data_IF_271101601130
#
_entry.id   IF_271101601130
#
_cell.length_a   1.000
_cell.length_b   1.000
_cell.length_c   1.000
_cell.angle_alpha   90.00
_cell.angle_beta   90.00
_cell.angle_gamma   90.00
#
_symmetry.space_group_name_H-M   'P 1'
#
loop_
_entity.id
_entity.type
_entity.pdbx_description
1 polymer ?
#
# COMPACT_ATOMS: atom_id res chain seq x y z
N UNK A 1 -5.98 1.16 3.74
CA UNK A 1 -6.38 2.38 4.11
C UNK A 1 -5.72 3.38 3.19
N UNK A 2 -6.13 4.47 2.85
CA UNK A 2 -5.56 5.69 1.74
C UNK A 2 -4.98 6.85 2.46
N UNK A 3 -4.15 7.44 2.18
CA UNK A 3 -3.69 8.52 3.12
C UNK A 3 -2.48 9.52 2.37
N UNK A 4 -3.57 10.59 1.48
CA UNK A 4 -2.18 11.56 0.11
C UNK A 4 -1.17 12.22 1.26
N UNK A 5 -1.17 12.76 2.10
CA UNK A 5 -0.22 13.04 2.95
C UNK A 5 0.97 12.46 2.91
N UNK A 6 2.28 12.94 3.43
CA UNK A 6 3.82 12.19 3.42
C UNK A 6 3.85 11.62 2.16
N UNK A 7 3.70 12.35 0.52
CA UNK A 7 3.55 12.02 -0.68
C UNK A 7 2.43 10.90 -1.12
N UNK A 8 1.72 10.48 -0.32
CA UNK A 8 0.74 9.48 -0.79
C UNK A 8 1.19 8.20 -0.27
N UNK A 9 0.17 7.48 0.48
CA UNK A 9 0.61 5.79 0.94
C UNK A 9 -0.42 5.19 0.59
N UNK A 10 -0.74 3.89 0.98
CA UNK A 10 -1.45 3.21 0.66
C UNK A 10 -1.36 1.68 1.74
N UNK A 11 -1.64 1.39 2.27
CA UNK A 11 -1.31 0.03 3.31
C UNK A 11 -2.91 -0.68 3.11
N UNK A 12 -2.58 -1.93 2.96
CA UNK A 12 -2.80 -3.14 3.36
C UNK A 12 -2.73 -4.45 5.03
N UNK A 13 -3.98 -4.14 5.67
CA UNK A 13 -3.16 -5.33 6.84
C UNK A 13 -3.92 -6.81 6.22
N UNK A 14 -3.75 -8.05 6.14
CA UNK A 14 -4.44 -9.02 5.82
C UNK A 14 -3.48 -9.97 6.55
N UNK A 15 -4.30 -10.59 8.11
CA UNK A 15 -3.66 -11.68 8.84
C UNK A 15 -2.31 -11.40 9.81
N UNK A 16 -1.28 -11.87 9.36
CA UNK A 16 0.03 -11.26 9.87
C UNK A 16 0.54 -10.12 9.53
N UNK A 17 0.15 -10.57 7.83
CA UNK A 17 0.89 -9.23 6.77
C UNK A 17 0.20 -8.29 6.65
N UNK A 18 1.54 -6.75 6.51
CA UNK A 18 0.86 -5.80 6.49
C UNK A 18 2.10 -5.56 5.02
N UNK A 19 1.56 -4.96 4.19
CA UNK A 19 2.10 -4.45 2.98
C UNK A 19 1.47 -2.64 2.52
N UNK A 20 2.51 -2.39 2.29
CA UNK A 20 2.20 -1.04 2.11
C UNK A 20 2.78 -0.42 0.86
N UNK A 21 2.30 0.60 0.48
CA UNK A 21 3.44 1.55 -0.54
C UNK A 21 3.38 3.30 -0.06
N UNK A 22 4.34 3.78 -0.62
CA UNK A 22 4.64 5.32 0.02
C UNK A 22 5.27 5.78 -1.37
N UNK A 23 5.20 6.94 -0.95
CA UNK A 23 5.67 8.06 -2.34
C UNK A 23 5.02 8.03 -3.69
N UNK A 24 3.40 7.64 -3.40
CA UNK A 24 2.45 7.08 -4.38
C UNK A 24 2.37 8.62 -5.74
N UNK A 25 2.82 9.34 -5.27
CA UNK A 25 3.05 10.70 -5.92
C UNK A 25 3.71 10.88 -6.55
N UNK A 26 5.08 10.41 -6.54
CA UNK A 26 6.34 10.27 -7.09
C UNK A 26 6.08 9.28 -8.45
N UNK A 27 4.50 8.21 -7.84
CA UNK A 27 5.15 7.16 -8.91
C UNK A 27 5.38 6.35 -8.38
N UNK A 28 5.64 5.59 -7.44
CA UNK A 28 6.10 4.87 -6.67
C UNK A 28 5.11 3.84 -6.22
N UNK A 29 4.71 2.76 -6.75
CA UNK A 29 4.06 1.28 -6.78
C UNK A 29 4.52 0.37 -6.07
N UNK A 30 5.47 0.62 -5.70
CA UNK A 30 6.07 -0.87 -4.75
C UNK A 30 5.65 -0.40 -3.44
N UNK A 31 5.58 -2.16 -3.24
CA UNK A 31 4.78 -2.86 -2.06
C UNK A 31 5.74 -3.48 -0.94
N UNK A 32 5.71 -2.50 -0.11
CA UNK A 32 6.78 -3.04 1.56
C UNK A 32 5.82 -3.92 1.67
N UNK A 33 6.40 -5.34 2.40
CA UNK A 33 5.79 -6.58 2.89
C UNK A 33 6.99 -6.45 4.04
N UNK A 34 5.62 -6.13 5.19
CA UNK A 34 5.76 -6.90 6.31
C UNK A 34 5.26 -7.76 7.35
N UNK A 35 5.53 -8.91 8.36
CA UNK A 35 5.38 -9.91 8.82
C UNK A 35 5.01 -8.90 10.39
N UNK A 36 3.78 -8.83 10.46
CA UNK A 36 3.48 -7.53 11.88
C UNK A 36 3.32 -8.66 13.37
N UNK A 37 3.36 -10.22 12.73
CA UNK A 37 3.44 -11.20 13.90
C UNK A 37 5.09 -11.20 15.07
N UNK A 38 5.88 -11.19 13.95
CA UNK A 38 7.67 -11.06 14.30
C UNK A 38 8.20 -10.10 14.45
N UNK A 39 7.69 -8.70 13.03
CA UNK A 39 8.38 -7.67 13.27
C UNK A 39 7.32 -6.37 13.31
N UNK A 40 6.39 -5.99 14.31
CA UNK A 40 5.53 -5.07 14.41
C UNK A 40 5.98 -3.64 14.36
N UNK A 41 7.82 -3.79 14.60
CA UNK A 41 8.40 -2.23 14.06
C UNK A 41 8.59 -2.10 12.45
N UNK A 42 8.20 -3.44 11.88
CA UNK A 42 7.83 -3.34 10.43
C UNK A 42 9.27 -2.60 9.72
N UNK A 43 10.52 -3.85 10.29
CA UNK A 43 11.92 -3.23 10.06
C UNK A 43 12.70 -4.32 8.74
N UNK A 44 11.64 -5.22 8.42
CA UNK A 44 12.64 -6.12 7.96
C UNK A 44 11.47 -6.67 6.48
N UNK A 45 11.87 -5.79 5.28
CA UNK A 45 11.13 -5.57 4.39
C UNK A 45 11.30 -7.29 3.72
N UNK A 46 9.91 -7.73 3.40
CA UNK A 46 10.19 -9.44 2.79
C UNK A 46 9.57 -9.34 1.03
N UNK A 47 9.49 -8.28 1.06
CA UNK A 47 8.44 -8.20 -0.20
C UNK A 47 9.21 -9.12 -1.57
N UNK A 48 10.60 -9.37 -1.47
CA UNK A 48 11.39 -10.06 -2.11
C UNK A 48 11.58 -11.37 -2.07
N UNK A 49 10.61 -11.81 -0.86
CA UNK A 49 10.94 -13.54 -0.34
C UNK A 49 9.50 -13.50 -0.35
N UNK A 50 8.60 -13.30 -0.58
CA UNK A 50 7.11 -13.77 -0.31
C UNK A 50 6.17 -12.99 -1.99
N UNK A 51 6.78 -12.82 -3.35
CA UNK A 51 6.32 -11.88 -3.96
C UNK A 51 4.60 -12.23 -4.23
N UNK A 52 4.20 -13.96 -3.98
CA UNK A 52 3.12 -14.00 -3.72
C UNK A 52 1.52 -13.50 -3.20
N UNK A 53 2.72 -12.94 -1.71
CA UNK A 53 1.64 -12.34 -1.19
C UNK A 53 1.44 -10.77 -1.50
N UNK A 54 2.69 -10.32 -1.84
CA UNK A 54 2.83 -8.82 -2.80
C UNK A 54 1.76 -9.39 -3.76
N UNK A 55 1.49 -9.98 -4.66
CA UNK A 55 0.67 -9.84 -5.41
C UNK A 55 -0.92 -10.06 -5.20
N UNK A 56 -1.04 -10.80 -4.04
CA UNK A 56 -2.12 -10.48 -3.12
C UNK A 56 -2.39 -9.22 -2.38
N UNK A 57 -1.85 -8.78 -2.04
CA UNK A 57 -1.82 -7.62 -1.70
C UNK A 57 -2.19 -6.35 -2.64
N UNK A 58 -1.68 -6.36 -3.74
CA UNK A 58 -1.39 -5.63 -4.67
C UNK A 58 -3.11 -5.48 -4.86
N UNK A 59 -3.99 -6.76 -5.31
CA UNK A 59 -4.54 -7.28 -5.53
C UNK A 59 -6.51 -6.30 -5.02
N UNK A 60 -5.97 -7.02 -3.69
CA UNK A 60 -6.93 -5.91 -2.59
C UNK A 60 -6.67 -4.55 -2.81
N UNK A 61 -5.61 -3.74 -2.68
CA UNK A 61 -5.49 -2.50 -2.53
C UNK A 61 -5.81 -1.56 -4.16
N UNK A 62 -5.87 -2.58 -5.11
CA UNK A 62 -6.54 -2.32 -6.44
C UNK A 62 -8.82 -2.44 -6.13
N UNK A 63 -8.51 -3.60 -5.43
CA UNK A 63 -10.02 -3.77 -5.71
C UNK A 63 -10.40 -3.05 -4.33
N UNK A 64 -10.45 -2.64 -3.33
CA UNK A 64 -10.51 -1.60 -1.96
C UNK A 64 -10.46 -0.24 -2.72
N UNK A 65 -9.67 0.22 -3.63
CA UNK A 65 -9.15 1.63 -3.45
C UNK A 65 -11.11 2.22 -4.29
N UNK A 66 -11.44 3.18 -3.37
CA UNK A 66 -12.33 4.40 -3.83
C UNK A 66 -11.86 5.40 -3.82
N UNK A 67 -12.32 6.00 -5.27
CA UNK A 67 -11.64 7.18 -5.22
C UNK A 67 -12.66 8.48 -3.95
N UNK A 68 -11.89 9.12 -3.92
CA UNK A 68 -12.47 10.42 -3.09
C UNK A 68 -13.15 11.42 -3.48
N UNK A 69 -14.24 11.74 -3.31
CA UNK A 69 -14.68 13.04 -3.78
C UNK A 69 -14.22 14.65 -3.33
N UNK A 70 -12.91 14.56 -2.29
CA UNK A 70 -12.34 15.58 -2.17
C UNK A 70 -11.04 15.24 -3.69
N UNK A 71 -11.07 16.65 -3.57
CA UNK A 71 -10.26 17.08 -4.97
C UNK A 71 -8.74 16.95 -3.96
N UNK A 72 -8.52 16.84 -2.80
CA UNK A 72 -7.02 17.08 -2.28
C UNK A 72 -6.81 15.51 -1.75
N UNK A 73 -7.68 14.39 -1.92
CA UNK A 73 -7.35 13.28 -1.43
C UNK A 73 -7.70 12.23 -2.36
N UNK A 74 -7.84 12.83 -3.60
CA UNK A 74 -7.77 12.00 -4.98
C UNK A 74 -6.25 11.59 -5.46
N UNK A 75 -5.85 10.03 -5.67
CA UNK A 75 -5.04 9.85 -6.18
C UNK A 75 -4.86 9.09 -7.48
N UNK A 76 -4.04 10.75 -8.27
CA UNK A 76 -4.32 10.41 -9.75
C UNK A 76 -3.02 9.32 -10.34
N UNK A 77 -2.27 8.80 -9.84
CA UNK A 77 -1.68 7.57 -10.13
C UNK A 77 -2.15 6.64 -9.67
N UNK A 78 -3.57 6.14 -9.11
CA UNK A 78 -4.47 5.32 -8.90
C UNK A 78 -5.41 5.45 -9.87
N UNK A 79 -5.39 6.39 -10.70
CA UNK A 79 -6.16 6.11 -12.03
C UNK A 79 -7.88 7.00 -11.74
N UNK A 80 -7.29 7.97 -10.18
CA UNK A 80 -8.71 9.03 -9.78
C UNK A 80 -8.95 10.34 -10.99
N UNK A 81 -10.04 10.87 -11.10
CA UNK A 81 -9.98 11.47 -12.19
C UNK A 81 -10.91 12.82 -11.33
#
# INVERSE_FOLDING_TARGET
WEFPAYNGQQAVRFGKWKGIRKDIFDGNLNVDLYDLENDIQEQNNLAAQYPEVVEKIEAIMKQEHIPSSLEKFKFTQLGDR
#
